data_IF_878039611723
#
_entry.id   IF_878039611723
#
_cell.length_a   1.000
_cell.length_b   1.000
_cell.length_c   1.000
_cell.angle_alpha   90.00
_cell.angle_beta   90.00
_cell.angle_gamma   90.00
#
_symmetry.space_group_name_H-M   'P 1'
#
loop_
_entity.id
_entity.type
_entity.pdbx_description
1 polymer ?
#
# COMPACT_ATOMS: atom_id res chain seq x y z
N UNK A 1 -22.24 -9.29 0.52
CA UNK A 1 -21.12 -7.92 0.19
C UNK A 1 -21.85 -6.75 0.46
N UNK A 2 -21.07 -5.77 0.54
CA UNK A 2 -22.09 -4.93 0.90
C UNK A 2 -22.79 -4.16 0.03
N UNK A 3 -23.30 -3.01 0.09
CA UNK A 3 -24.37 -2.61 -1.34
C UNK A 3 -23.70 -1.67 -2.63
N UNK A 4 -23.08 -1.29 -1.39
CA UNK A 4 -21.82 -0.18 -2.15
C UNK A 4 -20.77 -0.89 -2.94
N UNK A 5 -20.54 -2.03 -2.92
CA UNK A 5 -19.31 -3.00 -3.70
C UNK A 5 -19.96 -3.46 -4.69
N UNK A 6 -21.57 -3.36 -4.27
CA UNK A 6 -21.96 -4.08 -6.27
C UNK A 6 -22.35 -2.65 -7.10
N UNK A 7 -22.68 -1.74 -6.27
CA UNK A 7 -22.35 -0.28 -7.13
C UNK A 7 -21.24 -0.34 -7.45
N UNK A 8 -20.41 -0.02 -7.12
CA UNK A 8 -18.96 0.22 -7.75
C UNK A 8 -18.29 -0.90 -8.45
N UNK A 9 -18.74 -2.19 -8.42
CA UNK A 9 -18.36 -3.15 -9.40
C UNK A 9 -19.01 -2.74 -10.64
N UNK A 10 -20.60 -2.65 -10.16
CA UNK A 10 -21.73 -2.27 -11.26
C UNK A 10 -21.14 -0.65 -12.31
N UNK A 11 -20.59 0.24 -11.61
CA UNK A 11 -20.12 1.68 -12.60
C UNK A 11 -18.68 0.87 -12.95
N UNK A 12 -17.94 0.16 -12.75
CA UNK A 12 -17.07 -0.20 -13.29
C UNK A 12 -16.75 -0.79 -14.70
N UNK A 13 -17.67 -1.95 -14.86
CA UNK A 13 -18.40 -2.43 -15.80
C UNK A 13 -18.19 -1.57 -17.09
N UNK A 14 -17.76 -0.54 -17.11
CA UNK A 14 -18.47 0.44 -18.38
C UNK A 14 -16.91 1.14 -18.86
N UNK A 15 -16.20 0.28 -18.40
CA UNK A 15 -14.48 1.86 -18.69
C UNK A 15 -13.11 1.24 -18.59
N UNK A 16 -12.72 -0.38 -17.65
CA UNK A 16 -11.62 -0.43 -17.29
C UNK A 16 -11.37 -2.20 -17.36
N UNK A 17 -11.44 -2.66 -17.96
CA UNK A 17 -11.00 -4.52 -17.62
C UNK A 17 -9.61 -4.79 -17.36
N UNK A 18 -9.12 -5.04 -15.92
CA UNK A 18 -8.40 -5.71 -15.60
C UNK A 18 -8.61 -6.75 -16.16
N UNK A 19 -7.49 -7.99 -16.04
CA UNK A 19 -7.37 -9.35 -16.70
C UNK A 19 -7.91 -9.90 -15.28
N UNK A 20 -7.98 -11.50 -15.23
CA UNK A 20 -8.02 -12.22 -14.14
C UNK A 20 -6.67 -12.37 -12.99
N UNK A 21 -7.03 -11.78 -11.88
CA UNK A 21 -5.92 -12.50 -11.12
C UNK A 21 -4.43 -11.61 -10.74
N UNK A 22 -4.46 -10.20 -11.08
CA UNK A 22 -3.43 -9.63 -10.55
C UNK A 22 -4.00 -8.44 -9.56
N UNK A 23 -3.95 -8.74 -8.13
CA UNK A 23 -3.50 -8.05 -7.05
C UNK A 23 -3.97 -6.68 -7.18
N UNK A 24 -4.32 -5.72 -7.03
CA UNK A 24 -3.46 -4.20 -7.24
C UNK A 24 -3.16 -4.09 -5.76
N UNK A 25 -1.99 -4.69 -4.98
CA UNK A 25 -1.18 -4.68 -3.88
C UNK A 25 0.16 -3.76 -4.01
N UNK A 26 -0.23 -3.04 -3.61
CA UNK A 26 0.66 -1.82 -3.35
C UNK A 26 1.87 -2.51 -2.35
N UNK A 27 2.61 -2.62 -2.37
CA UNK A 27 3.96 -2.57 -1.43
C UNK A 27 5.09 -2.51 -1.35
N UNK A 28 6.42 -2.57 -0.34
CA UNK A 28 7.91 -1.98 -0.83
C UNK A 28 8.21 -2.91 0.19
N UNK A 29 9.77 -3.42 -0.47
CA UNK A 29 10.35 -4.53 -0.07
C UNK A 29 11.34 -3.52 0.87
N UNK A 30 11.74 -4.55 2.35
CA UNK A 30 11.82 -4.26 3.66
C UNK A 30 13.74 -3.38 3.38
N UNK A 31 13.99 -3.96 2.23
CA UNK A 31 15.77 -3.12 1.97
C UNK A 31 15.66 -1.45 1.17
N UNK A 32 14.41 -1.70 0.35
CA UNK A 32 14.42 -0.22 -0.06
C UNK A 32 14.38 0.98 1.05
N UNK A 33 14.90 2.10 0.68
CA UNK A 33 15.30 3.16 1.57
C UNK A 33 14.21 4.45 1.92
N UNK A 34 13.49 4.93 2.28
CA UNK A 34 12.86 6.46 3.09
C UNK A 34 13.72 7.21 3.18
N UNK A 35 13.46 8.11 2.12
CA UNK A 35 14.30 9.60 2.52
C UNK A 35 13.46 10.86 3.23
N UNK A 36 14.45 11.26 4.16
CA UNK A 36 13.87 12.18 5.12
C UNK A 36 14.29 13.46 5.09
N UNK A 37 13.73 14.51 5.76
CA UNK A 37 13.41 15.36 5.31
C UNK A 37 14.85 16.68 5.76
N UNK A 38 15.42 15.75 6.39
CA UNK A 38 16.94 16.18 7.10
C UNK A 38 18.10 15.75 6.35
N UNK A 39 18.12 15.00 5.04
CA UNK A 39 18.88 14.50 4.01
C UNK A 39 19.19 13.67 4.03
N UNK A 40 18.98 12.60 5.09
CA UNK A 40 19.38 11.14 5.94
C UNK A 40 18.46 9.76 5.19
N UNK A 41 18.44 9.30 5.66
CA UNK A 41 17.26 7.56 4.58
C UNK A 41 17.65 6.83 5.64
N UNK A 42 16.51 6.04 5.74
CA UNK A 42 16.24 4.88 6.73
C UNK A 42 15.76 3.95 5.66
N UNK A 43 15.82 2.45 6.10
CA UNK A 43 15.22 1.24 5.41
C UNK A 43 13.97 1.18 5.57
N UNK A 44 12.98 0.91 4.69
CA UNK A 44 11.38 0.97 4.78
C UNK A 44 11.11 -0.08 5.83
N UNK A 45 11.94 -1.37 6.37
CA UNK A 45 11.49 -1.96 7.71
C UNK A 45 12.13 -1.11 8.80
N UNK A 46 12.69 -0.16 9.00
CA UNK A 46 13.09 0.52 9.77
C UNK A 46 12.05 1.61 10.26
N UNK A 47 11.35 1.81 9.23
CA UNK A 47 10.36 3.32 9.26
C UNK A 47 9.51 3.01 10.60
N UNK A 48 9.02 3.75 11.05
CA UNK A 48 7.73 3.46 12.72
C UNK A 48 7.41 4.80 12.62
N UNK A 49 6.00 4.75 13.14
CA UNK A 49 5.18 5.76 13.78
C UNK A 49 6.05 6.94 13.91
N UNK A 50 5.62 8.27 14.29
CA UNK A 50 6.00 9.19 14.49
C UNK A 50 7.29 9.59 13.57
N UNK A 51 7.68 9.02 12.60
CA UNK A 51 8.94 8.98 11.88
C UNK A 51 8.36 10.50 10.66
N UNK A 52 8.83 11.44 10.37
CA UNK A 52 8.92 12.41 8.91
C UNK A 52 9.37 11.88 7.81
N UNK A 53 8.58 11.69 7.07
CA UNK A 53 9.14 11.16 5.81
C UNK A 53 9.03 11.94 4.62
N UNK A 54 10.06 12.11 3.62
CA UNK A 54 9.35 13.16 2.36
C UNK A 54 8.71 12.75 1.54
N UNK A 55 7.64 13.84 1.57
CA UNK A 55 6.64 13.04 0.50
C UNK A 55 7.06 13.68 -0.97
N UNK A 56 7.62 14.70 -1.74
CA UNK A 56 8.18 15.12 -3.02
C UNK A 56 9.09 16.15 -2.71
N UNK A 57 9.65 15.75 -3.87
CA UNK A 57 10.85 16.51 -4.07
C UNK A 57 10.70 17.71 -3.97
N UNK A 58 9.97 18.72 -4.10
CA UNK A 58 9.37 19.79 -3.87
C UNK A 58 9.88 20.63 -2.24
N UNK A 59 10.10 19.44 -1.39
CA UNK A 59 9.85 19.14 0.39
C UNK A 59 9.16 18.69 1.27
N UNK A 60 7.64 18.67 0.50
CA UNK A 60 6.66 18.62 1.36
C UNK A 60 6.95 16.99 2.09
N UNK A 61 6.44 17.06 3.13
CA UNK A 61 6.78 16.42 4.77
C UNK A 61 5.32 15.35 4.83
N UNK A 62 5.46 14.52 5.40
CA UNK A 62 4.16 13.82 6.64
C UNK A 62 4.76 12.96 7.61
N UNK A 63 3.93 12.63 8.75
CA UNK A 63 4.40 12.16 9.46
C UNK A 63 3.71 10.81 9.75
N UNK A 64 4.32 9.84 9.97
CA UNK A 64 3.65 8.18 9.36
C UNK A 64 3.06 8.10 10.80
N UNK A 65 2.21 7.76 10.22
CA UNK A 65 0.70 7.44 11.54
C UNK A 65 0.80 5.92 11.87
N UNK A 66 0.91 5.12 11.05
CA UNK A 66 0.74 3.58 11.12
C UNK A 66 1.88 2.64 9.72
N UNK A 67 2.57 1.81 10.66
CA UNK A 67 3.09 0.55 9.60
C UNK A 67 2.51 -0.04 9.21
N UNK A 68 2.01 -0.76 8.13
CA UNK A 68 1.14 -1.60 7.36
C UNK A 68 2.19 -3.18 7.12
N UNK A 69 2.65 -4.38 8.07
CA UNK A 69 3.62 -5.17 7.59
C UNK A 69 2.43 -6.89 6.64
N UNK A 70 2.90 -7.21 5.69
CA UNK A 70 2.26 -8.03 5.05
C UNK A 70 3.49 -8.95 5.50
N UNK A 71 2.99 -10.05 5.82
CA UNK A 71 3.83 -11.68 6.30
C UNK A 71 3.56 -11.80 4.41
N UNK A 72 4.58 -12.52 3.79
CA UNK A 72 5.17 -13.65 2.88
C UNK A 72 5.18 -14.94 3.53
N UNK A 73 4.36 -15.65 3.13
CA UNK A 73 3.94 -17.11 3.44
C UNK A 73 5.19 -17.90 3.13
N UNK A 74 5.79 -17.63 2.07
CA UNK A 74 6.93 -18.88 1.50
C UNK A 74 8.04 -18.07 1.18
N UNK A 75 8.70 -17.08 1.82
CA UNK A 75 9.56 -15.86 2.29
C UNK A 75 10.34 -15.64 0.70
N UNK A 76 9.06 -16.14 -0.09
CA UNK A 76 9.21 -15.25 -2.36
C UNK A 76 8.16 -14.83 -2.45
N UNK A 77 8.44 -13.53 -3.22
CA UNK A 77 7.49 -12.58 -3.95
C UNK A 77 7.87 -12.07 -5.16
N UNK A 78 7.38 -12.34 -6.18
CA UNK A 78 7.41 -11.37 -7.47
C UNK A 78 7.65 -9.85 -7.15
N UNK A 79 8.77 -9.29 -7.27
CA UNK A 79 8.92 -7.76 -7.06
C UNK A 79 9.78 -7.22 -8.09
N UNK A 80 9.52 -5.87 -8.54
CA UNK A 80 10.47 -5.05 -9.47
C UNK A 80 11.40 -4.69 -8.65
N UNK A 81 12.73 -4.32 -9.01
CA UNK A 81 13.95 -4.25 -8.92
C UNK A 81 14.60 -3.49 -9.38
N UNK A 82 14.64 -2.21 -8.92
CA UNK A 82 15.53 -0.94 -9.48
C UNK A 82 16.79 -0.92 -9.59
N UNK A 83 17.31 -0.81 -10.73
CA UNK A 83 19.49 0.01 -10.16
C UNK A 83 19.45 0.92 -9.34
N UNK A 84 18.60 1.53 -8.69
CA UNK A 84 18.91 2.65 -7.71
C UNK A 84 18.61 1.78 -6.38
N UNK A 85 18.29 0.95 -6.10
CA UNK A 85 17.82 -0.02 -5.19
C UNK A 85 16.62 -0.13 -4.70
N UNK A 86 15.26 0.37 -5.43
CA UNK A 86 14.13 0.71 -5.45
C UNK A 86 13.26 -1.19 -5.61
N UNK A 87 12.99 -1.48 -4.49
CA UNK A 87 12.73 -3.00 -4.68
C UNK A 87 10.97 -2.90 -3.93
N UNK A 88 10.21 -3.54 -5.16
CA UNK A 88 8.63 -2.94 -4.56
C UNK A 88 7.91 -3.84 -5.66
N UNK A 89 6.75 -4.44 -5.47
CA UNK A 89 5.45 -4.99 -6.11
C UNK A 89 5.37 -4.13 -7.32
N UNK A 90 4.58 -5.24 -8.68
CA UNK A 90 5.04 -4.29 -9.83
C UNK A 90 3.67 -3.66 -9.83
N UNK A 91 2.75 -3.79 -8.75
CA UNK A 91 1.18 -3.00 -8.73
C UNK A 91 1.25 -1.81 -8.28
N UNK A 92 2.63 -1.24 -7.60
CA UNK A 92 2.57 0.12 -7.04
C UNK A 92 2.87 1.10 -7.42
N UNK A 93 1.93 2.42 -7.74
CA UNK A 93 1.82 3.20 -8.30
C UNK A 93 2.90 3.86 -8.03
N UNK A 94 4.22 4.41 -9.24
CA UNK A 94 5.39 5.31 -8.43
C UNK A 94 5.17 6.06 -9.64
N UNK A 95 5.86 7.17 -9.94
CA UNK A 95 6.27 8.31 -10.50
C UNK A 95 7.67 8.43 -10.94
N UNK A 96 7.59 7.98 -12.30
CA UNK A 96 8.89 7.62 -12.96
C UNK A 96 9.08 8.36 -14.35
N UNK A 97 10.04 9.23 -14.26
CA UNK A 97 10.53 10.00 -15.82
C UNK A 97 9.27 11.33 -15.80
N UNK A 98 8.44 11.68 -14.93
CA UNK A 98 7.36 12.25 -14.72
C UNK A 98 5.98 12.21 -15.05
N UNK A 99 5.73 10.44 -15.39
CA UNK A 99 4.72 10.13 -15.15
C UNK A 99 4.11 8.75 -14.38
N UNK A 100 2.97 9.07 -13.87
CA UNK A 100 2.37 7.66 -12.84
C UNK A 100 2.62 6.53 -13.46
N UNK A 101 2.76 5.33 -13.22
CA UNK A 101 3.23 4.22 -13.77
C UNK A 101 3.20 2.66 -12.77
N UNK A 102 2.96 1.70 -13.18
CA UNK A 102 3.53 0.49 -12.45
C UNK A 102 4.26 -0.01 -12.83
N UNK A 103 5.34 -0.42 -11.87
CA UNK A 103 6.59 -0.76 -11.99
C UNK A 103 6.61 -1.93 -12.79
N UNK A 104 5.92 -3.06 -12.95
CA UNK A 104 6.05 -4.09 -14.36
C UNK A 104 5.96 -3.46 -15.16
N UNK A 105 4.98 -2.05 -15.92
CA UNK A 105 5.49 -1.96 -17.42
C UNK A 105 6.54 -1.25 -17.46
N UNK A 106 7.25 -0.80 -16.62
CA UNK A 106 8.58 -0.56 -17.29
C UNK A 106 9.81 -1.24 -16.59
N UNK A 107 9.58 -2.18 -15.67
CA UNK A 107 10.48 -3.11 -15.42
C UNK A 107 10.37 -4.75 -15.06
N UNK A 108 10.93 -5.51 -15.88
CA UNK A 108 10.68 -7.03 -15.25
C UNK A 108 10.61 -6.97 -13.58
N UNK A 109 9.69 -7.74 -13.15
CA UNK A 109 9.93 -8.49 -11.98
C UNK A 109 10.25 -9.74 -11.71
N UNK A 110 11.53 -9.88 -10.98
CA UNK A 110 11.95 -11.24 -10.64
C UNK A 110 11.32 -11.51 -9.15
N UNK A 111 11.67 -12.49 -8.90
CA UNK A 111 11.43 -13.74 -7.35
C UNK A 111 12.00 -13.38 -6.41
N UNK A 112 12.02 -12.81 -5.67
CA UNK A 112 13.22 -12.31 -4.63
C UNK A 112 12.65 -12.81 -3.26
N UNK A 113 14.04 -13.14 -2.64
CA UNK A 113 13.53 -13.83 -0.84
C UNK A 113 13.26 -12.52 0.05
N UNK A 114 12.24 -12.82 0.37
CA UNK A 114 11.43 -11.73 1.31
C UNK A 114 10.00 -12.52 2.34
N UNK A 115 10.20 -12.15 3.73
CA UNK A 115 9.79 -12.50 4.48
C UNK A 115 8.66 -11.63 4.96
N UNK A 116 8.74 -10.17 4.69
CA UNK A 116 7.67 -9.26 4.92
C UNK A 116 7.68 -7.89 3.81
N UNK A 117 6.72 -7.29 3.30
CA UNK A 117 6.51 -6.01 2.53
C UNK A 117 5.71 -5.32 3.34
N UNK A 118 5.87 -3.63 3.04
CA UNK A 118 5.50 -3.04 4.28
C UNK A 118 4.98 -2.17 2.85
N UNK A 119 3.88 -1.15 4.09
CA UNK A 119 3.10 0.33 3.50
C UNK A 119 2.85 0.69 4.34
N UNK A 120 2.63 2.07 4.17
CA UNK A 120 2.22 3.55 5.36
C UNK A 120 0.81 3.90 5.10
N UNK A 121 0.61 4.25 6.19
CA UNK A 121 -0.67 5.23 6.58
C UNK A 121 -0.06 6.65 6.94
N UNK A 122 0.22 7.76 6.36
CA UNK A 122 0.59 9.18 6.43
C UNK A 122 -0.36 9.99 6.93
N UNK A 123 -0.23 10.73 7.84
CA UNK A 123 -0.97 12.01 8.30
C UNK A 123 -0.71 13.09 7.57
N UNK A 124 -1.65 13.72 6.25
CA UNK A 124 -1.26 14.97 5.32
C UNK A 124 -1.26 14.38 4.03
N UNK A 125 -0.64 13.57 3.72
CA UNK A 125 0.09 13.24 2.19
C UNK A 125 -0.34 12.29 1.61
N UNK A 126 -0.06 11.60 0.80
CA UNK A 126 -0.27 10.19 0.02
C UNK A 126 0.43 9.38 -0.56
N UNK A 127 1.68 10.31 -0.63
CA UNK A 127 2.92 10.17 -0.99
C UNK A 127 4.32 9.60 -0.32
N UNK A 128 5.73 8.70 -0.75
CA UNK A 128 6.28 9.40 0.38
C UNK A 128 7.68 9.28 -1.32
N UNK A 129 9.35 9.59 -0.84
CA UNK A 129 10.40 8.89 -1.56
C UNK A 129 11.25 7.88 -1.20
N UNK A 130 10.82 6.88 -1.84
CA UNK A 130 11.53 5.91 -1.59
C UNK A 130 12.95 5.68 -2.58
N UNK A 131 13.93 5.50 -2.28
CA UNK A 131 15.22 5.21 -3.54
C UNK A 131 14.91 6.70 -4.15
N UNK A 132 14.68 7.88 -4.21
CA UNK A 132 14.42 8.78 -4.96
C UNK A 132 13.46 8.77 -5.98
N UNK A 133 12.62 7.57 -5.55
CA UNK A 133 11.34 7.70 -6.66
C UNK A 133 10.44 8.17 -5.85
N UNK A 134 9.19 9.04 -6.34
CA UNK A 134 7.98 8.93 -5.69
C UNK A 134 6.83 8.63 -5.93
N UNK A 135 6.65 7.71 -4.88
CA UNK A 135 5.82 6.55 -4.34
C UNK A 135 4.23 6.67 -3.82
N UNK A 136 3.52 6.14 -4.34
CA UNK A 136 2.09 6.52 -3.86
C UNK A 136 2.11 5.50 -2.23
N UNK A 137 1.23 5.96 -1.06
CA UNK A 137 0.95 5.18 -0.13
C UNK A 137 -0.76 4.81 -0.18
N UNK A 138 -0.85 4.18 1.52
CA UNK A 138 -2.43 3.80 1.43
C UNK A 138 -3.09 5.21 1.65
N UNK A 139 -4.52 5.62 0.91
CA UNK A 139 -5.05 6.79 0.58
C UNK A 139 -4.69 7.74 -0.62
N UNK A 140 -4.36 6.62 -1.23
CA UNK A 140 -3.86 7.65 -2.75
C UNK A 140 -5.05 8.03 -3.46
N UNK A 141 -5.06 9.11 -3.88
CA UNK A 141 -6.60 9.54 -4.55
C UNK A 141 -5.85 10.37 -6.08
N UNK A 142 -4.49 10.55 -6.23
CA UNK A 142 -3.70 11.63 -7.34
C UNK A 142 -2.59 10.42 -8.12
N UNK A 143 -3.31 9.33 -7.78
CA UNK A 143 -1.73 8.24 -8.85
C UNK A 143 -3.14 7.45 -9.83
N UNK A 144 -2.02 7.06 -10.46
CA UNK A 144 -2.85 6.59 -12.13
C UNK A 144 -3.73 5.54 -11.73
N UNK A 145 -3.54 4.73 -10.75
CA UNK A 145 -4.45 3.70 -10.01
C UNK A 145 -5.10 4.01 -9.10
N UNK A 146 -6.32 4.56 -8.66
CA UNK A 146 -6.95 4.47 -7.43
C UNK A 146 -7.90 3.39 -7.43
N UNK A 147 -7.52 2.58 -5.79
CA UNK A 147 -8.40 1.49 -5.78
C UNK A 147 -9.72 1.78 -4.46
N UNK A 148 -10.50 1.14 -4.68
CA UNK A 148 -11.77 1.43 -4.17
C UNK A 148 -11.86 1.29 -2.39
N UNK A 149 -9.94 0.12 -1.84
CA UNK A 149 -9.76 -0.14 -0.32
C UNK A 149 -9.01 0.88 -0.17
N UNK A 150 -7.59 0.62 -1.28
CA UNK A 150 -5.92 0.97 -0.86
C UNK A 150 -6.52 2.42 -1.37
N UNK A 151 -7.24 3.57 -1.67
CA UNK A 151 -7.72 4.51 -2.11
C UNK A 151 -8.44 4.95 -1.13
N UNK A 152 -9.24 4.39 -0.36
CA UNK A 152 -9.70 4.40 0.96
C UNK A 152 -9.29 5.05 2.16
N UNK A 153 -8.45 6.36 2.54
CA UNK A 153 -7.18 5.73 4.28
C UNK A 153 -8.38 5.38 5.21
N UNK A 154 -9.99 5.79 5.42
CA UNK A 154 -10.75 5.51 6.16
C UNK A 154 -10.87 4.32 6.31
N UNK A 155 -11.21 3.15 5.22
CA UNK A 155 -11.76 1.98 4.84
C UNK A 155 -10.44 1.30 5.67
N UNK A 156 -9.29 1.87 5.03
CA UNK A 156 -7.77 1.07 5.33
C UNK A 156 -7.14 1.10 7.35
N UNK A 157 -7.96 2.32 7.62
CA UNK A 157 -7.51 2.39 8.63
C UNK A 157 -8.86 1.59 9.56
N UNK A 158 -9.75 1.56 9.55
CA UNK A 158 -10.81 1.11 10.27
C UNK A 158 -10.35 -0.51 10.19
N UNK A 159 -10.15 -1.21 8.78
CA UNK A 159 -10.20 -2.24 8.71
C UNK A 159 -9.04 -3.03 9.67
N UNK A 160 -7.49 -1.81 9.71
CA UNK A 160 -6.20 -1.95 10.49
C UNK A 160 -6.60 -1.96 12.08
N UNK A 161 -7.54 -0.88 12.62
CA UNK A 161 -7.72 -1.25 13.66
C UNK A 161 -8.13 -2.10 14.39
N UNK A 162 -9.23 -2.93 13.25
CA UNK A 162 -10.17 -4.14 13.24
C UNK A 162 -9.24 -5.60 13.53
N UNK A 163 -7.99 -4.93 12.90
CA UNK A 163 -6.97 -6.43 12.63
C UNK A 163 -6.57 -6.38 14.15
N UNK A 164 -5.69 -5.34 14.31
CA UNK A 164 -4.83 -5.07 16.26
C UNK A 164 -4.93 -3.52 16.44
N UNK A 165 -5.89 -3.31 17.10
CA UNK A 165 -6.44 -2.22 18.10
C UNK A 165 -5.33 -1.58 18.74
N UNK A 166 -4.37 -2.62 19.99
CA UNK A 166 -3.19 -2.06 19.95
C UNK A 166 -2.31 -2.05 18.80
N UNK A 167 -1.77 -2.90 18.02
CA UNK A 167 -0.92 -2.57 17.05
C UNK A 167 -0.92 -1.24 16.48
N UNK A 168 -2.28 -0.86 16.00
CA UNK A 168 -2.70 -0.01 15.24
C UNK A 168 -2.08 1.89 16.10
N UNK A 169 -2.21 1.26 17.47
CA UNK A 169 -2.15 2.09 18.46
C UNK A 169 -0.27 2.70 18.71
N UNK A 170 0.04 1.29 18.69
CA UNK A 170 1.40 1.46 18.69
C UNK A 170 2.39 2.03 17.54
N UNK A 171 1.50 1.89 16.40
CA UNK A 171 1.99 2.38 15.00
C UNK A 171 2.43 1.34 14.46
N UNK A 172 2.09 -0.04 14.25
CA UNK A 172 2.73 -1.63 13.64
C UNK A 172 1.20 -2.36 13.33
N UNK A 173 0.85 -2.49 12.61
CA UNK A 173 0.14 -3.53 12.25
C UNK A 173 0.22 -4.81 11.26
N UNK A 174 0.28 -5.59 11.58
CA UNK A 174 0.50 -6.90 10.96
C UNK A 174 -0.07 -8.28 10.29
N UNK A 175 -0.41 -8.21 9.18
CA UNK A 175 -1.52 -9.12 8.23
C UNK A 175 -0.73 -10.12 7.40
N UNK A 176 -1.31 -11.41 7.55
CA UNK A 176 -1.06 -12.45 7.03
C UNK A 176 -1.23 -12.69 5.30
N UNK A 177 -1.98 -11.53 4.84
CA UNK A 177 -3.09 -11.91 3.90
C UNK A 177 -3.66 -10.69 3.48
N UNK A 178 -4.51 -10.40 2.32
CA UNK A 178 -5.42 -9.65 1.75
C UNK A 178 -6.63 -10.26 1.09
N UNK A 179 -7.94 -9.94 1.65
CA UNK A 179 -9.32 -10.39 1.27
C UNK A 179 -9.71 -10.32 -0.23
N UNK A 180 -9.90 -10.91 -1.34
CA UNK A 180 -9.94 -9.99 -2.15
C UNK A 180 -11.86 -11.24 -2.96
N UNK A 181 -12.43 -10.44 -3.80
CA UNK A 181 -13.62 -10.53 -4.26
C UNK A 181 -13.45 -11.66 -5.52
N UNK A 182 -14.35 -12.30 -6.25
CA UNK A 182 -14.73 -12.81 -7.29
C UNK A 182 -13.42 -12.60 -8.41
N UNK A 183 -13.46 -10.91 -8.23
CA UNK A 183 -12.51 -9.82 -9.16
C UNK A 183 -11.21 -10.08 -9.04
N UNK A 184 -10.70 -10.16 -7.77
CA UNK A 184 -9.39 -9.94 -7.34
C UNK A 184 -9.53 -8.71 -6.40
N UNK A 185 -9.84 -8.01 -6.56
CA UNK A 185 -10.22 -6.75 -5.50
C UNK A 185 -10.08 -6.60 -4.40
N UNK A 186 -9.04 -6.02 -3.79
CA UNK A 186 -8.74 -5.95 -2.65
C UNK A 186 -10.11 -5.60 -1.54
N UNK A 187 -10.75 -5.97 -0.80
CA UNK A 187 -11.60 -5.20 0.38
C UNK A 187 -11.56 -5.83 2.27
N UNK A 188 -10.24 -6.73 2.11
CA UNK A 188 -10.00 -6.58 3.43
C UNK A 188 -8.92 -7.06 3.72
N UNK A 189 -8.33 -7.39 4.80
CA UNK A 189 -6.94 -8.53 5.40
C UNK A 189 -7.65 -9.64 6.23
N UNK A 190 -6.40 -10.46 6.39
CA UNK A 190 -6.55 -11.85 6.90
C UNK A 190 -5.31 -10.95 8.30
N UNK A 191 -5.77 -11.44 9.67
CA UNK A 191 -5.12 -11.29 10.88
C UNK A 191 -3.99 -13.11 10.77
N UNK A 192 -2.94 -12.15 11.46
CA UNK A 192 -2.21 -13.49 12.13
C UNK A 192 -2.85 -14.97 12.75
N UNK A 193 -3.77 -14.39 13.35
CA UNK A 193 -4.58 -15.56 14.09
C UNK A 193 -5.74 -16.21 13.02
N UNK A 194 -5.67 -15.63 11.70
CA UNK A 194 -6.65 -16.13 10.91
C UNK A 194 -7.87 -15.70 10.17
N UNK A 195 -7.94 -14.60 11.35
CA UNK A 195 -9.87 -13.87 10.86
C UNK A 195 -9.38 -13.26 10.32
N UNK A 196 -10.27 -13.13 9.94
CA UNK A 196 -11.26 -12.45 7.90
C UNK A 196 -11.77 -10.87 8.68
N UNK A 197 -11.12 -9.91 7.94
CA UNK A 197 -11.50 -8.32 8.41
C UNK A 197 -12.05 -7.62 6.97
N UNK A 198 -13.04 -6.78 7.16
CA UNK A 198 -13.46 -6.73 5.80
C UNK A 198 -13.49 -5.37 5.89
N UNK A 199 -12.93 -4.44 5.45
CA UNK A 199 -13.31 -3.13 5.45
C UNK A 199 -14.86 -2.45 5.65
N UNK A 200 -15.42 -2.19 6.47
CA UNK A 200 -16.77 -1.92 6.73
C UNK A 200 -16.54 -0.12 5.44
N UNK A 201 -18.10 0.17 4.90
CA UNK A 201 -18.01 1.35 5.46
C UNK A 201 -18.99 1.92 6.21
N UNK A 202 -18.39 2.66 7.09
CA UNK A 202 -19.16 3.34 8.62
C UNK A 202 -20.22 3.50 7.28
N UNK A 203 -21.71 3.79 7.83
CA UNK A 203 -23.13 4.13 7.34
C UNK A 203 -22.77 5.45 7.79
N UNK A 204 -22.89 6.86 6.79
CA UNK A 204 -22.89 7.72 7.09
C UNK A 204 -22.40 8.02 8.36
N UNK A 205 -21.61 9.19 8.62
CA UNK A 205 -22.15 10.58 9.73
C UNK A 205 -23.35 10.79 9.89
N UNK A 206 -24.14 10.33 10.40
CA UNK A 206 -25.71 10.97 10.54
C UNK A 206 -25.45 12.85 10.89
#
# INVERSE_FOLDING_TARGET
MPIWWEEWCKKKRAGFTYGPSQGVDGCFGGSSVVHLPDGTAKPVKSIKKGDIVLCKVTGATATVRCVLELHVPAGLKRMASFGNGLIITGMHPILWDGEWVLPREVIEEEEIEIEKVFNFILDGEDTLIVNGVTCSVVGHQGARVVHPFWGNKDRVVECMESVDKKGFHSGVVEIVGMIRDEFGTVYGFQSLDGRRIIGQCNKGVN
#
